data_IF_920975010588
#
_entry.id   IF_920975010588
#
_cell.length_a   1.000
_cell.length_b   1.000
_cell.length_c   1.000
_cell.angle_alpha   90.00
_cell.angle_beta   90.00
_cell.angle_gamma   90.00
#
_symmetry.space_group_name_H-M   'P 1'
#
loop_
_entity.id
_entity.type
_entity.pdbx_description
1 polymer ?
#
# COMPACT_ATOMS: atom_id res chain seq x y z
N UNK A 1 16.88 -23.40 -36.08
CA UNK A 1 15.71 -23.18 -35.20
C UNK A 1 15.85 -22.63 -33.63
N UNK A 2 16.86 -21.30 -33.55
CA UNK A 2 17.37 -21.17 -32.46
C UNK A 2 17.50 -19.53 -32.00
N UNK A 3 16.78 -18.38 -32.92
CA UNK A 3 16.73 -17.19 -32.62
C UNK A 3 15.11 -16.44 -31.67
N UNK A 4 14.57 -17.93 -31.96
CA UNK A 4 12.95 -17.09 -31.35
C UNK A 4 13.69 -17.67 -29.97
N UNK A 5 13.73 -18.06 -29.53
CA UNK A 5 14.15 -18.49 -27.70
C UNK A 5 15.05 -17.45 -27.33
N UNK A 6 16.26 -16.20 -28.22
CA UNK A 6 17.01 -15.52 -27.29
C UNK A 6 15.80 -14.07 -27.21
N UNK A 7 14.95 -13.83 -28.59
CA UNK A 7 13.93 -12.69 -28.58
C UNK A 7 13.08 -12.69 -27.31
N UNK A 8 12.77 -14.12 -27.00
CA UNK A 8 11.76 -14.02 -26.02
C UNK A 8 12.38 -14.11 -24.65
N UNK A 9 13.44 -14.28 -24.52
CA UNK A 9 13.99 -14.02 -23.16
C UNK A 9 14.60 -12.81 -22.77
N UNK A 10 15.29 -11.58 -23.70
CA UNK A 10 14.92 -10.62 -23.70
C UNK A 10 14.23 -9.63 -23.56
N UNK A 11 12.87 -10.67 -24.16
CA UNK A 11 11.95 -9.30 -24.07
C UNK A 11 11.28 -9.66 -22.81
N UNK A 12 11.48 -10.86 -22.28
CA UNK A 12 10.72 -11.24 -20.77
C UNK A 12 11.76 -10.55 -19.39
N UNK A 13 12.53 -10.84 -19.94
CA UNK A 13 14.21 -10.07 -18.87
C UNK A 13 13.58 -8.27 -19.06
N UNK A 14 13.11 -7.64 -19.70
CA UNK A 14 13.35 -6.45 -19.88
C UNK A 14 11.79 -6.25 -19.69
N UNK A 15 10.86 -6.43 -19.53
CA UNK A 15 9.75 -6.72 -19.17
C UNK A 15 9.41 -6.60 -17.16
N UNK A 16 10.28 -7.53 -16.94
CA UNK A 16 10.31 -8.33 -15.68
C UNK A 16 11.06 -6.86 -14.97
N UNK A 17 12.03 -6.33 -15.34
CA UNK A 17 13.23 -5.30 -15.33
C UNK A 17 12.21 -4.00 -14.67
N UNK A 18 11.51 -3.74 -16.19
CA UNK A 18 10.66 -2.65 -15.99
C UNK A 18 9.18 -2.58 -14.86
N UNK A 19 8.90 -3.86 -14.45
CA UNK A 19 8.00 -4.05 -13.76
C UNK A 19 8.15 -3.70 -11.81
N UNK A 20 9.86 -4.22 -12.05
CA UNK A 20 10.38 -4.55 -11.16
C UNK A 20 11.05 -2.57 -10.86
N UNK A 21 11.43 -1.99 -11.66
CA UNK A 21 11.74 -0.67 -11.39
C UNK A 21 10.20 0.06 -10.91
N UNK A 22 9.14 -0.08 -12.02
CA UNK A 22 8.16 0.27 -11.42
C UNK A 22 7.23 0.20 -9.88
N UNK A 23 7.26 -0.86 -9.63
CA UNK A 23 6.81 -1.29 -7.97
C UNK A 23 7.50 -0.61 -7.24
N UNK A 24 9.47 -0.49 -7.46
CA UNK A 24 9.82 -0.26 -6.57
C UNK A 24 9.67 1.10 -6.17
N UNK A 25 9.63 1.72 -7.53
CA UNK A 25 9.33 3.34 -7.09
C UNK A 25 7.89 3.50 -6.77
N UNK A 26 7.08 2.87 -7.11
CA UNK A 26 5.87 2.60 -6.07
C UNK A 26 5.73 2.33 -4.47
N UNK A 27 6.45 1.75 -4.17
CA UNK A 27 7.05 0.86 -2.98
C UNK A 27 7.63 1.79 -1.96
N UNK A 28 8.90 2.83 -2.77
CA UNK A 28 9.70 3.41 -2.11
C UNK A 28 9.02 4.10 -1.28
N UNK A 29 8.16 4.95 -1.22
CA UNK A 29 7.59 6.14 -0.68
C UNK A 29 7.26 5.11 1.27
N UNK A 30 6.29 3.76 0.75
CA UNK A 30 6.09 3.00 1.97
C UNK A 30 7.06 2.28 2.73
N UNK A 31 8.76 2.35 2.01
CA UNK A 31 9.70 2.06 2.65
C UNK A 31 10.09 2.98 3.36
N UNK A 32 10.25 4.27 3.15
CA UNK A 32 10.73 5.37 3.86
C UNK A 32 9.23 5.28 5.36
N UNK A 33 8.31 5.11 4.93
CA UNK A 33 6.83 6.24 6.06
C UNK A 33 7.17 4.46 7.21
N UNK A 34 7.57 3.63 6.90
CA UNK A 34 7.77 2.31 7.84
C UNK A 34 8.62 2.55 8.75
N UNK A 35 9.97 2.82 8.94
CA UNK A 35 10.62 3.25 10.09
C UNK A 35 9.96 4.53 10.31
N UNK A 36 9.72 5.75 9.76
CA UNK A 36 9.50 6.74 10.51
C UNK A 36 7.79 6.39 11.28
N UNK A 37 7.27 5.30 11.31
CA UNK A 37 6.09 4.89 12.25
C UNK A 37 6.29 4.76 13.49
N UNK A 38 7.59 3.86 13.62
CA UNK A 38 8.19 4.07 14.86
C UNK A 38 9.16 5.14 15.35
N UNK A 39 9.33 6.27 15.10
CA UNK A 39 9.73 7.45 15.67
C UNK A 39 9.12 7.35 17.28
N UNK A 40 9.70 8.00 17.93
CA UNK A 40 9.04 8.16 19.59
C UNK A 40 8.55 10.26 19.23
N UNK A 41 9.46 10.69 18.49
CA UNK A 41 8.81 11.99 18.50
C UNK A 41 7.94 12.51 17.62
N UNK A 42 6.92 13.47 17.57
CA UNK A 42 5.79 13.97 16.98
C UNK A 42 6.30 14.37 16.08
N UNK A 43 7.07 14.11 15.13
CA UNK A 43 7.22 14.53 14.05
C UNK A 43 8.05 13.52 12.75
N UNK A 44 7.15 14.29 11.34
CA UNK A 44 7.73 13.20 11.00
C UNK A 44 8.30 12.87 9.95
N UNK A 45 10.14 13.18 10.74
CA UNK A 45 11.54 13.03 9.90
C UNK A 45 12.23 12.36 10.74
N UNK A 46 13.49 12.20 10.22
CA UNK A 46 14.49 11.22 10.62
C UNK A 46 15.18 12.35 11.45
N UNK A 47 15.22 11.48 13.17
CA UNK A 47 15.83 12.44 13.55
C UNK A 47 17.19 11.99 14.15
N UNK A 48 17.90 12.86 15.02
CA UNK A 48 19.30 12.25 15.20
C UNK A 48 19.35 10.91 15.83
N UNK A 49 18.45 10.34 16.37
CA UNK A 49 18.74 9.36 17.70
C UNK A 49 18.13 8.36 16.49
N UNK A 50 17.41 8.09 15.60
CA UNK A 50 16.81 7.18 14.46
C UNK A 50 18.15 6.82 13.48
N UNK A 51 18.85 7.89 13.26
CA UNK A 51 20.09 7.92 12.20
C UNK A 51 21.16 7.46 12.91
N UNK A 52 21.43 7.54 14.30
CA UNK A 52 22.22 7.39 14.85
C UNK A 52 22.00 5.72 15.09
N UNK A 53 20.56 4.89 15.49
CA UNK A 53 20.22 3.86 15.82
C UNK A 53 19.77 3.62 17.44
N UNK A 54 19.50 4.64 17.78
CA UNK A 54 19.27 4.96 19.31
C UNK A 54 17.98 4.46 19.62
N UNK A 55 17.87 3.35 20.80
CA UNK A 55 16.91 2.48 21.24
C UNK A 55 15.38 3.19 21.44
N UNK A 56 15.89 4.43 22.54
CA UNK A 56 15.55 5.67 23.06
C UNK A 56 14.45 6.70 21.83
N UNK A 57 14.63 6.30 20.83
CA UNK A 57 14.12 7.19 19.48
C UNK A 57 13.14 6.36 18.66
N UNK A 58 13.02 4.84 18.90
CA UNK A 58 12.00 4.31 18.51
C UNK A 58 11.05 3.64 19.29
N UNK A 59 9.94 3.87 19.04
CA UNK A 59 8.53 3.59 19.75
C UNK A 59 7.29 3.19 19.16
N UNK A 60 6.37 2.68 20.01
CA UNK A 60 5.06 2.05 18.97
C UNK A 60 3.60 3.29 19.89
N UNK A 61 3.98 4.27 20.45
CA UNK A 61 3.21 4.87 20.50
C UNK A 61 2.23 5.22 20.01
N UNK A 62 2.13 5.26 18.53
CA UNK A 62 1.24 6.11 17.33
C UNK A 62 0.59 4.73 16.97
N UNK A 63 1.12 3.35 17.49
CA UNK A 63 0.21 2.02 16.89
C UNK A 63 -0.72 2.17 18.21
N UNK A 64 -0.16 2.16 19.71
CA UNK A 64 -1.37 2.53 20.54
C UNK A 64 -2.24 3.61 20.60
N UNK A 65 -1.85 4.80 20.22
CA UNK A 65 -3.08 5.57 20.04
C UNK A 65 -3.90 5.64 18.95
N UNK A 66 -3.72 4.44 18.06
CA UNK A 66 -5.19 4.01 17.20
C UNK A 66 -5.58 3.03 18.17
N UNK A 67 -5.52 2.50 18.67
CA UNK A 67 -6.22 1.54 19.19
C UNK A 67 -7.04 2.21 20.52
N UNK A 68 -6.39 2.55 21.13
CA UNK A 68 -6.95 3.38 22.15
C UNK A 68 -7.69 4.51 22.28
N UNK A 69 -7.10 5.75 21.19
CA UNK A 69 -8.17 6.94 21.10
C UNK A 69 -9.54 6.09 20.58
N UNK A 70 -10.54 6.82 20.84
CA UNK A 70 -11.90 6.38 20.17
C UNK A 70 -12.36 6.77 19.17
N UNK A 71 -11.76 8.10 18.54
CA UNK A 71 -11.98 9.03 17.47
C UNK A 71 -11.22 8.28 16.75
N UNK A 72 -9.80 7.80 16.50
CA UNK A 72 -9.48 6.84 15.47
C UNK A 72 -10.20 5.47 15.17
N UNK A 73 -10.66 4.99 16.31
CA UNK A 73 -10.89 3.58 16.35
C UNK A 73 -12.78 3.29 15.60
N UNK A 74 -13.62 4.92 16.05
CA UNK A 74 -14.99 5.25 15.81
C UNK A 74 -14.38 5.54 14.01
N UNK A 75 -13.60 6.33 13.54
CA UNK A 75 -13.16 6.96 12.02
C UNK A 75 -12.35 5.11 11.42
N UNK A 76 -12.20 4.51 11.94
CA UNK A 76 -11.90 3.52 11.15
C UNK A 76 -12.80 2.31 10.89
N UNK A 77 -13.88 1.77 11.98
CA UNK A 77 -15.51 1.09 11.86
C UNK A 77 -16.13 1.95 10.82
N UNK A 78 -16.20 3.31 10.91
CA UNK A 78 -16.90 3.74 9.70
C UNK A 78 -16.58 3.42 8.36
N UNK A 79 -14.99 4.20 8.36
CA UNK A 79 -14.84 4.31 7.21
C UNK A 79 -14.90 2.68 6.56
N UNK A 80 -14.51 1.64 7.15
CA UNK A 80 -14.73 0.07 6.53
C UNK A 80 -15.74 -0.43 6.40
N UNK A 81 -16.63 0.26 7.38
CA UNK A 81 -18.65 -0.11 7.37
C UNK A 81 -18.92 -0.12 5.91
N UNK A 82 -18.61 1.59 5.78
CA UNK A 82 -19.44 2.36 4.20
C UNK A 82 -18.41 1.66 2.92
N UNK A 83 -17.18 1.00 3.26
CA UNK A 83 -16.53 0.48 2.10
C UNK A 83 -16.68 -0.38 1.98
N UNK A 84 -17.05 -1.23 2.65
CA UNK A 84 -17.94 -2.95 2.52
C UNK A 84 -18.88 -2.65 1.78
N UNK A 85 -20.17 -1.75 2.13
CA UNK A 85 -21.23 -1.94 1.81
C UNK A 85 -21.12 -1.01 -0.01
N UNK A 86 -20.38 -0.29 -0.11
CA UNK A 86 -20.35 0.83 -1.23
C UNK A 86 -19.49 -0.44 -2.29
N UNK A 87 -18.45 -1.08 -1.52
CA UNK A 87 -17.82 -2.10 -2.75
C UNK A 87 -18.97 -3.34 -3.25
N UNK A 88 -19.62 -3.75 -2.06
CA UNK A 88 -20.54 -4.76 -2.48
C UNK A 88 -21.98 -4.07 -3.39
N UNK A 89 -22.71 -3.29 -2.79
CA UNK A 89 -23.73 -2.28 -4.13
C UNK A 89 -22.66 -1.99 -5.69
N UNK A 90 -20.97 -1.39 -5.53
CA UNK A 90 -20.97 -1.22 -6.79
C UNK A 90 -20.73 -2.43 -7.41
N UNK A 91 -20.52 -3.56 -6.68
CA UNK A 91 -20.58 -4.72 -7.38
C UNK A 91 -21.25 -5.45 -8.07
N UNK A 92 -22.41 -5.06 -7.55
CA UNK A 92 -23.90 -5.88 -8.09
C UNK A 92 -24.40 -4.99 -8.91
N UNK A 93 -24.40 -3.46 -8.51
CA UNK A 93 -24.56 -2.84 -10.18
C UNK A 93 -24.23 -2.64 -10.80
N UNK A 94 -22.75 -3.25 -10.94
CA UNK A 94 -22.07 -3.03 -12.08
C UNK A 94 -22.60 -4.62 -12.98
N UNK A 95 -22.07 -5.30 -12.08
CA UNK A 95 -22.23 -6.87 -12.92
C UNK A 95 -23.33 -6.82 -13.73
N UNK A 96 -24.78 -6.16 -12.84
CA UNK A 96 -26.14 -5.91 -13.55
C UNK A 96 -25.98 -4.64 -15.10
N UNK A 97 -25.25 -4.19 -14.54
CA UNK A 97 -25.11 -3.00 -16.21
C UNK A 97 -24.59 -3.35 -16.71
N UNK A 98 -23.00 -4.83 -17.09
CA UNK A 98 -22.47 -5.42 -17.46
C UNK A 98 -23.51 -6.09 -18.56
N UNK A 99 -24.62 -6.93 -17.77
CA UNK A 99 -25.24 -7.84 -18.44
C UNK A 99 -26.25 -7.05 -19.10
N UNK A 100 -26.78 -6.05 -18.62
CA UNK A 100 -27.34 -5.07 -19.44
C UNK A 100 -27.32 -4.99 -21.10
N UNK A 101 -25.81 -4.56 -20.71
CA UNK A 101 -25.23 -3.59 -21.98
C UNK A 101 -24.92 -4.90 -23.08
N UNK A 102 -24.37 -6.19 -22.46
CA UNK A 102 -23.96 -7.40 -23.18
C UNK A 102 -25.22 -7.97 -23.91
N UNK A 103 -26.80 -7.98 -23.26
CA UNK A 103 -27.55 -7.90 -24.21
C UNK A 103 -27.83 -7.94 -25.48
N UNK A 104 -27.73 -8.23 -26.60
CA UNK A 104 -27.90 -7.61 -28.40
C UNK A 104 -29.20 -6.65 -28.33
#
# INVERSE_FOLDING_TARGET
MTGHNLAERLGRGLHLAFCIVVFSFLIAPMLVVVPLSFNAEPYFTFSQGMLALDADAYSLRWYRSVIVNEEWRLALTNSLFIGLVAAALATVLGVLAALGLASP
#
